data_IF_290073848139
#
_entry.id   IF_290073848139
#
_cell.length_a   1.000
_cell.length_b   1.000
_cell.length_c   1.000
_cell.angle_alpha   90.00
_cell.angle_beta   90.00
_cell.angle_gamma   90.00
#
_symmetry.space_group_name_H-M   'P 1'
#
loop_
_entity.id
_entity.type
_entity.pdbx_description
1 polymer ?
#
# COMPACT_ATOMS: atom_id res chain seq x y z
N UNK A 1 -8.95 -10.08 -9.11
CA UNK A 1 -8.24 -10.13 -8.39
C UNK A 1 -6.40 -9.66 -9.04
N UNK A 2 -5.91 -9.75 -10.07
CA UNK A 2 -4.60 -9.53 -11.04
C UNK A 2 -4.32 -7.96 -10.86
N UNK A 3 -5.53 -7.31 -11.30
CA UNK A 3 -5.17 -5.85 -11.19
C UNK A 3 -4.76 -5.26 -10.58
N UNK A 4 -5.43 -5.17 -9.03
CA UNK A 4 -4.89 -4.81 -7.87
C UNK A 4 -4.04 -5.26 -7.58
N UNK A 5 -3.30 -6.39 -7.72
CA UNK A 5 -2.52 -7.34 -7.16
C UNK A 5 -1.07 -6.59 -7.73
N UNK A 6 -0.64 -6.11 -9.23
CA UNK A 6 0.18 -6.12 -9.98
C UNK A 6 0.96 -4.73 -9.52
N UNK A 7 0.59 -3.60 -9.09
CA UNK A 7 1.10 -2.27 -8.91
C UNK A 7 1.14 -2.46 -6.85
N UNK A 8 1.01 -3.47 -6.53
CA UNK A 8 1.15 -3.70 -5.06
C UNK A 8 2.48 -4.55 -5.48
N UNK A 9 2.30 -6.01 -5.96
CA UNK A 9 3.80 -6.59 -5.93
C UNK A 9 4.58 -6.41 -6.69
N UNK A 10 4.54 -5.29 -7.86
CA UNK A 10 5.46 -5.13 -8.71
C UNK A 10 6.30 -3.95 -7.74
N UNK A 11 5.69 -3.19 -7.14
CA UNK A 11 6.00 -1.89 -6.38
C UNK A 11 7.01 -2.22 -5.11
N UNK A 12 6.56 -3.68 -4.85
CA UNK A 12 7.40 -4.26 -3.09
C UNK A 12 8.03 -5.40 -3.41
N UNK A 13 7.93 -6.32 -4.09
CA UNK A 13 8.91 -7.79 -4.41
C UNK A 13 10.06 -7.40 -5.12
N UNK A 14 10.35 -6.64 -6.35
CA UNK A 14 11.87 -6.08 -6.58
C UNK A 14 12.81 -5.37 -6.02
N UNK A 15 12.04 -4.92 -4.71
CA UNK A 15 13.36 -4.20 -3.43
C UNK A 15 14.28 -4.67 -3.24
N UNK A 16 14.58 -5.81 -2.93
CA UNK A 16 15.15 -6.62 -2.29
C UNK A 16 16.69 -6.57 -3.26
N UNK A 17 16.31 -6.65 -4.50
CA UNK A 17 17.47 -7.06 -5.19
C UNK A 17 17.81 -5.95 -5.54
N UNK A 18 17.03 -4.82 -5.64
CA UNK A 18 17.62 -3.68 -6.07
C UNK A 18 18.29 -2.86 -4.90
N UNK A 19 18.37 -3.30 -3.75
CA UNK A 19 18.93 -2.54 -2.35
C UNK A 19 20.83 -2.20 -2.96
N UNK A 20 21.05 -3.61 -3.56
CA UNK A 20 22.48 -3.57 -3.99
C UNK A 20 23.30 -2.57 -4.75
N UNK A 21 21.69 -2.45 -5.85
CA UNK A 21 22.37 -1.51 -7.32
C UNK A 21 22.35 -0.01 -6.75
N UNK A 22 21.26 0.47 -5.34
CA UNK A 22 20.84 1.48 -5.76
C UNK A 22 22.31 2.32 -4.30
N UNK A 23 22.30 1.26 -3.53
CA UNK A 23 23.65 1.27 -2.81
C UNK A 23 24.83 2.02 -3.07
N UNK A 24 24.89 0.87 -4.41
CA UNK A 24 26.62 1.89 -4.82
C UNK A 24 26.64 2.84 -5.62
N UNK A 25 25.55 4.05 -5.47
CA UNK A 25 25.25 5.47 -6.80
C UNK A 25 25.29 6.08 -5.18
N UNK A 26 26.33 7.00 -5.16
CA UNK A 26 26.22 8.30 -4.24
C UNK A 26 24.94 9.06 -4.25
N UNK A 27 24.38 9.88 -5.55
CA UNK A 27 23.27 10.48 -5.59
C UNK A 27 22.05 9.73 -6.22
N UNK A 28 21.04 9.57 -5.82
CA UNK A 28 19.89 8.89 -5.34
C UNK A 28 18.84 9.83 -6.42
N UNK A 29 19.05 10.91 -6.29
CA UNK A 29 18.04 11.71 -7.40
C UNK A 29 17.92 11.44 -8.69
N UNK A 30 18.94 11.43 -9.38
CA UNK A 30 19.10 10.73 -10.77
C UNK A 30 18.36 9.23 -11.46
N UNK A 31 18.38 8.71 -10.08
CA UNK A 31 17.80 7.50 -9.82
C UNK A 31 16.22 7.47 -10.07
N UNK A 32 15.83 8.47 -8.82
CA UNK A 32 14.15 8.34 -8.66
C UNK A 32 13.95 8.83 -10.34
N UNK A 33 14.47 9.48 -10.76
CA UNK A 33 14.01 10.37 -12.05
C UNK A 33 14.02 9.25 -13.07
N UNK A 34 14.73 8.95 -13.38
CA UNK A 34 15.37 7.91 -14.65
C UNK A 34 13.99 6.65 -14.54
N UNK A 35 13.97 6.22 -13.32
CA UNK A 35 12.51 5.23 -12.70
C UNK A 35 11.89 6.10 -13.06
N UNK A 36 11.26 7.16 -12.77
CA UNK A 36 9.91 7.83 -12.55
C UNK A 36 9.51 8.03 -14.27
N UNK A 37 10.54 8.31 -15.04
CA UNK A 37 10.15 9.22 -16.29
C UNK A 37 9.68 7.59 -17.40
N UNK A 38 10.02 6.36 -16.54
CA UNK A 38 9.58 4.90 -17.39
C UNK A 38 8.33 4.53 -16.86
N UNK A 39 7.95 5.74 -15.14
CA UNK A 39 6.44 5.52 -14.81
C UNK A 39 5.34 6.25 -15.53
N UNK A 40 5.63 6.93 -15.89
CA UNK A 40 5.27 8.39 -16.68
C UNK A 40 5.03 7.28 -18.31
N UNK A 41 5.84 6.76 -18.53
CA UNK A 41 5.66 5.81 -19.71
C UNK A 41 4.54 5.34 -19.99
N UNK A 42 4.77 4.57 -18.44
CA UNK A 42 3.52 3.51 -18.25
C UNK A 42 1.90 4.02 -18.04
N UNK A 43 2.07 4.97 -17.43
CA UNK A 43 0.96 5.60 -17.14
C UNK A 43 0.42 6.32 -18.73
N UNK A 44 1.14 6.52 -19.56
CA UNK A 44 0.86 7.22 -21.09
C UNK A 44 0.38 6.44 -21.68
N UNK A 45 0.67 4.97 -21.51
CA UNK A 45 0.32 3.74 -22.36
C UNK A 45 -1.16 3.55 -21.66
N UNK A 46 -1.33 3.76 -20.43
CA UNK A 46 -3.05 3.55 -20.43
C UNK A 46 -3.38 4.53 -20.79
N UNK A 47 -3.39 5.82 -21.14
CA UNK A 47 -4.00 7.12 -21.40
C UNK A 47 -4.15 6.94 -23.04
N UNK A 48 -2.80 6.22 -23.67
CA UNK A 48 -2.96 5.90 -25.52
C UNK A 48 -4.03 4.74 -25.53
N UNK A 49 -3.92 3.82 -24.83
CA UNK A 49 -5.02 2.57 -24.97
C UNK A 49 -6.20 3.20 -24.92
N UNK A 50 -6.74 3.95 -23.72
CA UNK A 50 -8.42 4.25 -23.61
C UNK A 50 -8.68 5.47 -24.27
N UNK A 51 -7.39 6.26 -24.92
CA UNK A 51 -8.24 7.31 -25.99
C UNK A 51 -8.65 7.00 -27.29
N UNK A 52 -7.40 5.70 -27.83
CA UNK A 52 -6.97 5.07 -29.14
C UNK A 52 -7.49 3.48 -29.66
N UNK A 53 -7.85 2.92 -28.80
CA UNK A 53 -7.74 1.20 -28.46
C UNK A 53 -9.45 0.99 -28.75
N UNK A 54 -9.94 2.14 -28.24
CA UNK A 54 -11.85 1.89 -27.21
C UNK A 54 -12.45 0.33 -28.84
N UNK A 55 -11.77 0.51 -29.77
CA UNK A 55 -12.34 -0.49 -30.87
C UNK A 55 -11.67 -2.03 -30.74
N UNK A 56 -11.11 -1.89 -30.49
CA UNK A 56 -9.93 -3.32 -30.36
C UNK A 56 -9.76 -3.51 -28.67
N UNK A 57 -10.67 -4.46 -28.12
CA UNK A 57 -10.62 -4.65 -26.30
C UNK A 57 -9.86 -5.51 -26.32
N UNK A 58 -9.25 -6.93 -27.20
CA UNK A 58 -7.93 -7.46 -26.93
C UNK A 58 -6.80 -6.77 -26.93
N UNK A 59 -6.47 -5.86 -27.72
CA UNK A 59 -5.09 -4.46 -28.02
C UNK A 59 -5.39 -3.80 -26.74
N UNK A 60 -6.82 -3.23 -25.95
CA UNK A 60 -6.97 -2.23 -25.35
C UNK A 60 -6.42 -2.93 -24.06
N UNK A 61 -6.35 -4.32 -23.84
CA UNK A 61 -6.18 -4.90 -22.22
C UNK A 61 -5.12 -5.12 -22.08
N UNK A 62 -4.39 -5.74 -23.59
CA UNK A 62 -2.68 -5.55 -23.53
C UNK A 62 -1.80 -4.57 -22.89
N UNK A 63 -2.00 -3.79 -24.18
CA UNK A 63 -1.70 -2.36 -23.78
C UNK A 63 -1.47 -1.60 -22.43
N UNK A 64 -3.02 -1.92 -21.20
CA UNK A 64 -3.69 -1.69 -20.38
C UNK A 64 -2.99 -2.04 -19.39
N UNK A 65 -2.51 -3.59 -19.11
CA UNK A 65 -1.79 -4.29 -18.92
C UNK A 65 -0.25 -4.01 -18.88
N UNK A 66 0.30 -4.02 -19.98
CA UNK A 66 1.55 -3.69 -20.20
C UNK A 66 1.82 -2.13 -19.56
N UNK A 67 0.64 -1.28 -19.41
CA UNK A 67 1.78 0.14 -19.00
C UNK A 67 1.57 -0.08 -17.53
N UNK A 68 0.80 -0.65 -17.08
CA UNK A 68 0.07 -0.92 -15.67
C UNK A 68 1.49 -1.56 -15.17
N UNK A 69 1.96 -2.92 -16.12
CA UNK A 69 3.10 -4.21 -15.59
C UNK A 69 4.77 -2.89 -15.17
N UNK A 70 4.33 -2.16 -16.50
CA UNK A 70 5.56 -1.18 -16.39
C UNK A 70 5.77 -0.07 -15.25
N UNK A 71 4.51 0.74 -15.43
CA UNK A 71 4.32 1.37 -14.12
C UNK A 71 4.47 1.13 -12.51
N UNK A 72 4.42 -0.70 -12.38
CA UNK A 72 4.45 -1.50 -10.98
C UNK A 72 5.99 -1.41 -11.17
N UNK A 73 6.60 -1.74 -11.85
CA UNK A 73 8.05 -2.58 -11.82
C UNK A 73 8.85 -1.08 -12.06
N UNK A 74 8.65 0.00 -12.20
CA UNK A 74 9.59 1.23 -11.93
C UNK A 74 9.17 1.98 -10.93
N UNK A 75 8.02 1.87 -10.27
CA UNK A 75 7.80 2.06 -8.91
C UNK A 75 8.33 1.38 -7.91
N UNK A 76 9.14 -0.34 -8.19
CA UNK A 76 9.85 -0.96 -7.11
C UNK A 76 11.28 -0.18 -7.21
N UNK A 77 11.50 0.33 -8.59
CA UNK A 77 12.97 1.15 -8.79
C UNK A 77 12.84 2.37 -7.99
N UNK A 78 11.80 3.44 -8.27
CA UNK A 78 11.69 4.31 -7.39
C UNK A 78 11.95 4.49 -5.93
N UNK A 79 11.26 3.51 -5.72
CA UNK A 79 10.80 3.52 -4.05
C UNK A 79 11.95 3.82 -3.42
N UNK A 80 13.61 2.98 -3.40
CA UNK A 80 14.42 3.29 -2.78
C UNK A 80 15.07 4.30 -2.97
N UNK A 81 14.97 4.95 -3.83
CA UNK A 81 16.01 6.30 -4.17
C UNK A 81 14.90 7.65 -3.51
N UNK A 82 13.34 7.08 -3.73
CA UNK A 82 13.40 8.40 -2.86
C UNK A 82 13.06 8.24 -1.64
N UNK A 83 12.80 7.12 -0.88
CA UNK A 83 13.07 7.16 0.57
C UNK A 83 14.54 8.15 1.07
N UNK A 84 15.59 7.71 0.40
CA UNK A 84 16.94 7.73 0.80
C UNK A 84 17.15 9.46 0.09
N UNK A 85 16.57 9.98 -0.73
CA UNK A 85 16.59 11.64 -0.90
C UNK A 85 15.48 12.77 -0.08
N UNK A 86 14.50 11.69 0.59
CA UNK A 86 13.73 12.15 1.58
C UNK A 86 14.33 12.36 3.18
N UNK A 87 15.53 11.16 3.10
CA UNK A 87 16.08 11.15 4.35
C UNK A 87 17.46 11.46 4.10
N UNK A 88 17.81 12.44 3.16
CA UNK A 88 18.92 13.59 3.38
C UNK A 88 18.45 14.51 3.15
N UNK A 89 17.39 15.01 2.42
CA UNK A 89 17.23 16.52 2.38
C UNK A 89 15.99 17.07 3.09
N UNK A 90 15.67 16.05 4.09
CA UNK A 90 14.66 16.41 5.23
C UNK A 90 15.06 16.05 7.05
N UNK A 91 15.56 16.91 7.53
CA UNK A 91 15.92 16.91 8.85
C UNK A 91 15.33 15.96 9.49
N UNK A 92 15.29 15.20 10.78
CA UNK A 92 14.85 14.16 11.44
C UNK A 92 13.59 14.67 12.12
N UNK A 93 13.93 15.84 12.78
CA UNK A 93 12.49 16.34 13.50
C UNK A 93 11.63 17.40 12.69
N UNK A 94 11.80 17.58 10.93
CA UNK A 94 10.63 17.78 10.49
C UNK A 94 10.33 16.84 9.98
N UNK A 95 10.31 15.36 9.65
CA UNK A 95 9.51 14.44 9.05
C UNK A 95 8.30 14.26 9.74
N UNK A 96 8.10 14.29 10.93
CA UNK A 96 6.62 14.00 11.41
C UNK A 96 5.70 15.20 10.82
N UNK A 97 5.96 16.23 10.76
CA UNK A 97 5.20 17.50 9.96
C UNK A 97 5.44 16.97 8.64
N UNK A 98 6.10 17.19 7.41
CA UNK A 98 6.02 16.15 6.66
C UNK A 98 5.06 15.61 5.76
N UNK A 99 5.45 14.40 6.98
CA UNK A 99 4.78 13.30 6.61
C UNK A 99 3.38 13.63 6.85
N UNK A 100 2.50 14.25 7.86
CA UNK A 100 1.54 14.61 8.31
C UNK A 100 0.99 15.65 7.31
N UNK A 101 1.45 16.33 6.78
CA UNK A 101 1.22 17.31 5.36
C UNK A 101 0.80 16.16 4.05
N UNK A 102 2.07 15.24 3.64
CA UNK A 102 1.51 14.43 2.75
C UNK A 102 0.35 13.33 3.13
N UNK A 103 0.12 12.97 4.50
CA UNK A 103 -1.34 12.14 4.71
C UNK A 103 -2.76 13.10 4.71
N UNK A 104 -2.34 13.90 5.04
CA UNK A 104 -3.78 15.05 5.49
C UNK A 104 -3.83 15.65 3.88
N UNK A 105 -3.05 16.46 3.00
CA UNK A 105 -3.44 17.01 1.62
C UNK A 105 -2.97 15.39 0.78
N UNK A 106 -3.27 14.64 0.65
CA UNK A 106 -3.11 13.71 0.00
C UNK A 106 -4.58 13.07 0.04
N UNK A 107 -5.34 12.73 1.49
CA UNK A 107 -6.41 12.69 2.13
C UNK A 107 -7.57 13.60 1.30
N UNK A 108 -6.84 14.86 1.38
CA UNK A 108 -7.72 15.95 1.04
C UNK A 108 -8.16 16.08 -0.67
N UNK A 109 -7.10 15.44 -0.82
CA UNK A 109 -7.04 15.71 -2.76
C UNK A 109 -7.81 14.32 -3.46
N UNK A 110 -7.16 13.33 -2.66
CA UNK A 110 -8.00 12.21 -2.81
C UNK A 110 -9.64 11.92 -2.83
N UNK A 111 -10.27 12.89 -1.71
CA UNK A 111 -11.48 13.66 -1.39
C UNK A 111 -11.97 13.95 -2.57
N UNK A 112 -11.63 15.07 -2.95
CA UNK A 112 -11.63 16.11 -4.08
C UNK A 112 -12.31 15.40 -5.36
N UNK A 113 -10.93 14.67 -5.55
CA UNK A 113 -10.78 13.58 -7.11
C UNK A 113 -11.98 12.55 -6.93
N UNK A 114 -12.42 12.04 -5.51
CA UNK A 114 -13.89 11.38 -5.76
C UNK A 114 -15.21 12.20 -6.13
N UNK A 115 -15.21 13.13 -6.17
CA UNK A 115 -16.51 14.41 -6.69
C UNK A 115 -16.42 14.45 -8.13
N UNK A 116 -14.90 14.82 -8.62
CA UNK A 116 -14.03 15.14 -10.09
C UNK A 116 -14.30 13.78 -10.68
N UNK A 117 -14.34 12.30 -10.39
CA UNK A 117 -14.44 10.92 -11.24
C UNK A 117 -15.63 10.92 -11.38
N UNK A 118 -16.85 11.19 -10.24
CA UNK A 118 -18.22 11.00 -10.39
C UNK A 118 -18.77 12.11 -11.44
N UNK A 119 -18.32 12.83 -11.09
CA UNK A 119 -18.73 14.15 -12.31
C UNK A 119 -18.24 13.61 -13.89
N UNK A 120 -17.06 13.28 -13.88
CA UNK A 120 -16.55 12.84 -15.23
C UNK A 120 -17.47 11.60 -15.69
N UNK A 121 -17.39 11.00 -14.70
CA UNK A 121 -18.22 9.28 -15.60
C UNK A 121 -19.82 9.54 -16.00
N UNK A 122 -20.15 10.47 -14.84
CA UNK A 122 -21.40 11.29 -15.23
C UNK A 122 -22.09 12.06 -16.40
N UNK A 123 -21.27 12.37 -17.10
CA UNK A 123 -21.08 13.06 -18.43
C UNK A 123 -21.82 12.50 -19.92
N UNK A 124 -22.00 10.82 -19.37
CA UNK A 124 -22.72 10.00 -20.57
C UNK A 124 -21.61 9.51 -21.74
N UNK A 125 -20.26 9.63 -21.63
CA UNK A 125 -19.26 9.40 -22.77
C UNK A 125 -18.94 8.34 -22.94
N UNK A 126 -19.13 8.49 -24.64
CA UNK A 126 -18.65 6.61 -24.95
C UNK A 126 -17.47 6.21 -24.22
N UNK A 127 -17.78 5.02 -23.68
CA UNK A 127 -16.76 4.02 -23.85
C UNK A 127 -15.60 3.61 -24.69
N UNK A 128 -14.36 3.72 -24.26
CA UNK A 128 -13.71 4.14 -22.66
C UNK A 128 -13.10 5.73 -22.47
N UNK A 129 -13.66 6.63 -23.25
CA UNK A 129 -13.59 8.07 -23.17
C UNK A 129 -13.43 8.94 -21.90
N UNK A 130 -14.62 8.18 -20.89
CA UNK A 130 -14.14 9.14 -19.59
C UNK A 130 -12.93 8.21 -18.88
N UNK A 131 -12.95 7.16 -19.07
CA UNK A 131 -11.83 6.25 -18.23
C UNK A 131 -10.28 6.75 -18.92
N UNK A 132 -10.17 6.90 -20.64
CA UNK A 132 -8.90 7.76 -21.00
C UNK A 132 -9.20 9.31 -20.23
N UNK A 133 -9.78 9.81 -20.07
CA UNK A 133 -9.31 11.19 -19.74
C UNK A 133 -9.18 11.31 -17.93
N UNK A 134 -9.77 10.67 -17.20
CA UNK A 134 -9.39 10.06 -16.03
C UNK A 134 -8.06 9.82 -15.53
N UNK A 135 -7.29 8.81 -16.32
CA UNK A 135 -6.24 8.23 -16.86
C UNK A 135 -5.19 9.43 -17.02
N UNK A 136 -5.56 10.51 -17.90
CA UNK A 136 -5.33 11.35 -18.46
C UNK A 136 -4.85 12.66 -17.20
N UNK A 137 -5.80 12.70 -16.23
CA UNK A 137 -5.90 13.79 -14.98
C UNK A 137 -4.50 12.86 -14.40
N UNK A 138 -5.02 11.60 -13.81
CA UNK A 138 -3.82 11.31 -12.87
C UNK A 138 -2.47 11.15 -13.68
N UNK A 139 -1.97 11.25 -14.67
CA UNK A 139 -0.87 10.95 -15.40
C UNK A 139 -0.85 12.76 -15.49
N UNK A 140 -0.90 13.78 -15.58
CA UNK A 140 -0.67 14.70 -15.45
C UNK A 140 -0.42 15.23 -14.03
N UNK A 141 -1.12 14.73 -12.73
CA UNK A 141 -1.56 14.99 -11.53
C UNK A 141 0.52 14.01 -11.45
N UNK A 142 0.62 13.01 -11.55
CA UNK A 142 1.83 12.20 -11.44
C UNK A 142 2.87 13.32 -11.69
N UNK A 143 2.79 13.56 -13.26
CA UNK A 143 3.84 14.15 -13.88
C UNK A 143 4.13 15.28 -12.98
N UNK A 144 3.57 16.28 -12.65
CA UNK A 144 3.73 17.52 -11.91
C UNK A 144 4.32 17.44 -10.35
N UNK A 145 3.95 16.35 -9.78
CA UNK A 145 4.25 15.54 -8.65
C UNK A 145 6.30 14.99 -8.55
N UNK A 146 6.09 14.05 -9.80
CA UNK A 146 7.61 13.43 -10.32
C UNK A 146 8.56 14.61 -10.91
N UNK A 147 7.84 16.05 -11.50
CA UNK A 147 8.78 17.09 -12.11
C UNK A 147 9.29 17.98 -10.60
N UNK A 148 8.19 18.29 -9.68
CA UNK A 148 8.35 19.32 -8.44
C UNK A 148 9.40 18.05 -7.34
N UNK A 149 9.34 17.09 -7.45
CA UNK A 149 10.22 16.17 -6.37
C UNK A 149 11.42 16.14 -7.11
N UNK A 150 11.61 15.95 -8.44
CA UNK A 150 12.68 16.04 -8.87
C UNK A 150 13.80 17.26 -8.97
N UNK A 151 13.24 18.10 -8.53
CA UNK A 151 13.98 19.50 -8.12
C UNK A 151 14.64 19.77 -6.57
N UNK A 152 14.39 18.66 -6.02
CA UNK A 152 14.43 18.50 -4.66
C UNK A 152 16.41 18.41 -4.44
N UNK A 153 16.83 19.31 -3.43
CA UNK A 153 18.26 19.34 -3.65
C UNK A 153 19.07 18.22 -2.60
N UNK A 154 19.88 17.69 -3.71
CA UNK A 154 19.99 16.10 -3.08
C UNK A 154 21.81 16.19 -2.11
N UNK A 155 21.90 16.55 -0.80
CA UNK A 155 23.35 16.44 -0.52
C UNK A 155 24.21 15.65 -1.00
N UNK A 156 25.18 15.60 -1.53
CA UNK A 156 26.39 14.56 -1.84
C UNK A 156 26.74 13.63 -0.21
N UNK A 157 26.44 12.60 -0.59
CA UNK A 157 27.23 11.39 0.95
C UNK A 157 28.17 10.64 -0.07
N UNK A 158 29.17 10.40 0.72
CA UNK A 158 30.34 9.31 0.37
C UNK A 158 29.64 8.28 0.35
N UNK A 159 30.06 7.53 -0.64
CA UNK A 159 29.30 6.40 -1.11
C UNK A 159 29.62 5.24 0.25
N UNK A 160 28.84 4.89 0.95
CA UNK A 160 29.53 3.57 2.03
C UNK A 160 29.83 2.07 0.80
N UNK A 161 31.31 2.59 0.84
CA UNK A 161 31.46 0.89 0.03
C UNK A 161 31.63 -0.27 0.90
N UNK A 162 30.33 -1.03 0.77
CA UNK A 162 29.74 -1.96 1.34
C UNK A 162 29.47 -2.91 0.91
N UNK A 163 29.50 -4.47 0.98
CA UNK A 163 28.47 -5.29 0.51
C UNK A 163 27.58 -5.31 1.65
N UNK A 164 26.30 -5.01 0.85
CA UNK A 164 24.89 -4.61 1.68
C UNK A 164 24.72 -6.24 1.64
N UNK A 165 25.18 -6.88 2.59
CA UNK A 165 24.64 -8.28 2.83
C UNK A 165 22.97 -8.70 3.56
N UNK A 166 22.38 -8.61 2.21
CA UNK A 166 21.21 -9.35 2.83
C UNK A 166 20.78 -10.47 3.62
N UNK A 167 21.15 -10.75 3.78
CA UNK A 167 21.53 -11.89 5.24
C UNK A 167 21.78 -11.60 6.70
N UNK A 168 21.97 -10.21 6.91
CA UNK A 168 22.34 -9.63 8.14
C UNK A 168 21.35 -9.52 8.86
N UNK A 169 20.03 -8.70 8.33
CA UNK A 169 18.64 -8.65 9.16
C UNK A 169 17.90 -9.81 9.51
N UNK A 170 18.09 -11.04 8.89
CA UNK A 170 17.32 -12.38 8.65
C UNK A 170 18.03 -13.26 9.95
N UNK A 171 19.74 -12.46 10.20
CA UNK A 171 20.33 -13.26 11.70
C UNK A 171 19.59 -12.61 13.00
N UNK A 172 18.80 -11.52 12.89
CA UNK A 172 18.34 -10.30 14.02
C UNK A 172 17.38 -11.63 14.80
N UNK A 173 17.10 -12.02 16.01
CA UNK A 173 15.36 -12.04 16.36
C UNK A 173 14.43 -11.24 16.18
N UNK A 174 14.49 -10.22 16.42
CA UNK A 174 13.50 -8.77 16.40
C UNK A 174 13.01 -9.23 14.76
N UNK A 175 14.22 -9.35 13.70
CA UNK A 175 13.61 -8.63 12.92
C UNK A 175 12.82 -10.19 11.78
N UNK A 176 13.20 -11.35 12.64
CA UNK A 176 12.56 -12.76 12.41
C UNK A 176 10.74 -12.47 12.77
N UNK A 177 11.15 -11.85 14.34
CA UNK A 177 9.41 -11.94 14.57
C UNK A 177 8.88 -10.98 14.25
N UNK A 178 9.29 -9.95 13.67
CA UNK A 178 8.65 -8.98 12.75
C UNK A 178 8.33 -9.41 11.54
N UNK A 179 9.06 -10.41 11.06
CA UNK A 179 8.32 -10.63 9.66
C UNK A 179 7.22 -12.00 10.05
N UNK A 180 7.52 -12.53 10.63
CA UNK A 180 6.29 -13.60 11.39
C UNK A 180 4.90 -12.80 11.79
N UNK A 181 5.25 -11.65 12.80
CA UNK A 181 4.18 -10.86 12.91
C UNK A 181 3.49 -10.86 11.52
N UNK A 182 4.02 -9.95 10.63
CA UNK A 182 3.71 -9.49 8.89
C UNK A 182 2.94 -10.49 8.73
N UNK A 183 3.75 -11.45 8.23
CA UNK A 183 3.08 -13.04 7.85
C UNK A 183 1.68 -13.33 8.28
N UNK A 184 1.25 -13.19 9.44
CA UNK A 184 0.26 -13.75 9.89
C UNK A 184 -0.90 -12.67 9.79
N UNK A 185 -0.80 -12.03 10.25
CA UNK A 185 -1.53 -10.06 9.71
C UNK A 185 -1.67 -9.89 8.35
N UNK A 186 -0.60 -10.15 7.47
CA UNK A 186 -1.26 -9.58 5.96
C UNK A 186 -1.95 -11.06 5.51
N UNK A 187 -1.58 -12.02 5.97
CA UNK A 187 -2.73 -12.92 5.42
C UNK A 187 -3.71 -13.18 5.91
N UNK A 188 -4.08 -12.50 7.06
CA UNK A 188 -5.52 -12.25 7.76
C UNK A 188 -6.30 -10.86 6.62
N UNK A 189 -5.21 -10.25 6.13
CA UNK A 189 -5.79 -9.14 5.07
C UNK A 189 -6.20 -9.52 4.18
N UNK A 190 -6.08 -10.72 3.48
CA UNK A 190 -6.76 -11.72 2.06
C UNK A 190 -8.34 -11.30 2.31
N UNK A 191 -9.02 -11.09 3.28
CA UNK A 191 -10.30 -11.24 3.69
C UNK A 191 -10.64 -9.65 2.64
N UNK A 192 -9.96 -8.39 2.96
CA UNK A 192 -10.61 -7.13 2.97
C UNK A 192 -10.77 -6.58 1.16
N UNK A 193 -10.96 -7.30 0.25
CA UNK A 193 -11.83 -7.38 -1.04
C UNK A 193 -13.22 -7.79 -0.92
N UNK A 194 -13.40 -9.00 -0.09
CA UNK A 194 -14.12 -9.71 -0.04
C UNK A 194 -15.11 -9.06 1.11
N UNK A 195 -15.18 -8.57 2.02
CA UNK A 195 -15.76 -7.08 2.48
C UNK A 195 -17.03 -6.76 1.55
N UNK A 196 -16.18 -5.54 0.63
CA UNK A 196 -17.26 -5.47 -0.48
C UNK A 196 -18.10 -6.10 -1.16
N UNK A 197 -17.22 -7.39 -1.70
CA UNK A 197 -18.04 -8.27 -2.33
C UNK A 197 -19.20 -9.04 -1.61
N UNK A 198 -18.71 -9.28 -0.36
CA UNK A 198 -20.13 -10.05 0.64
C UNK A 198 -21.05 -8.84 0.83
N UNK A 199 -20.91 -7.61 0.68
CA UNK A 199 -21.54 -6.66 1.04
C UNK A 199 -23.16 -6.71 -0.50
N UNK A 200 -22.13 -6.74 -1.34
CA UNK A 200 -22.70 -6.85 -3.03
C UNK A 200 -23.81 -8.01 -3.03
N UNK A 201 -22.81 -9.22 -2.84
CA UNK A 201 -23.44 -10.28 -3.30
C UNK A 201 -24.26 -11.08 -2.29
N UNK A 202 -24.06 -10.76 -1.27
CA UNK A 202 -25.20 -11.48 -0.01
C UNK A 202 -25.63 -10.53 0.82
N UNK A 203 -25.41 -9.47 0.98
CA UNK A 203 -26.34 -8.54 1.54
C UNK A 203 -27.29 -7.30 0.58
N UNK A 204 -27.13 -7.59 -0.38
CA UNK A 204 -27.43 -6.92 -1.47
C UNK A 204 -27.36 -5.45 -1.34
N UNK A 205 -26.43 -4.87 -0.50
CA UNK A 205 -26.08 -3.39 -0.25
C UNK A 205 -25.38 -2.59 -1.43
N UNK A 206 -25.17 -2.71 -2.50
CA UNK A 206 -24.20 -2.29 -3.61
C UNK A 206 -24.80 -0.96 -3.85
N UNK A 207 -26.06 0.24 -3.50
CA UNK A 207 -26.12 1.11 -3.56
C UNK A 207 -25.40 2.14 -2.21
N UNK A 208 -24.74 1.40 -1.36
CA UNK A 208 -24.46 1.76 0.04
C UNK A 208 -22.59 1.70 -0.43
N UNK A 209 -21.94 1.03 -1.52
CA UNK A 209 -20.82 0.63 -1.38
C UNK A 209 -20.33 1.95 -1.21
N UNK A 210 -20.56 3.02 -1.88
CA UNK A 210 -19.85 4.27 -1.90
C UNK A 210 -19.65 4.71 -0.65
N UNK A 211 -20.80 4.46 0.10
CA UNK A 211 -20.45 4.88 1.64
C UNK A 211 -19.89 4.63 2.15
N UNK A 212 -19.89 2.79 2.03
CA UNK A 212 -19.12 2.17 2.66
C UNK A 212 -17.18 2.56 2.54
N UNK A 213 -17.03 2.37 1.19
CA UNK A 213 -15.96 2.69 0.99
C UNK A 213 -15.03 4.36 1.44
N UNK A 214 -16.59 5.43 1.70
CA UNK A 214 -15.99 6.71 2.12
C UNK A 214 -16.05 6.63 3.40
N UNK A 215 -16.46 5.59 4.59
CA UNK A 215 -16.42 5.30 6.25
C UNK A 215 -14.92 4.65 5.94
N UNK A 216 -14.61 4.11 4.89
CA UNK A 216 -13.18 3.14 5.49
C UNK A 216 -11.66 4.24 5.40
N UNK A 217 -12.56 5.12 4.04
CA UNK A 217 -11.12 6.29 3.94
C UNK A 217 -11.04 7.63 5.15
N UNK A 218 -12.66 7.77 5.63
CA UNK A 218 -12.81 8.26 6.76
C UNK A 218 -12.15 8.27 8.35
N UNK A 219 -12.42 6.88 8.25
CA UNK A 219 -11.84 5.75 9.78
C UNK A 219 -10.16 5.84 9.82
N UNK A 220 -9.54 5.66 8.45
CA UNK A 220 -8.22 5.57 8.20
C UNK A 220 -7.53 7.22 8.25
N UNK A 221 -8.12 7.91 8.07
CA UNK A 221 -7.92 9.82 7.95
C UNK A 221 -8.07 9.86 9.36
N UNK A 222 -9.13 9.81 10.43
CA UNK A 222 -9.07 10.01 11.98
C UNK A 222 -8.22 9.34 12.34
N UNK A 223 -8.41 7.98 12.19
CA UNK A 223 -7.11 7.13 13.02
C UNK A 223 -6.30 7.38 13.43
N UNK A 224 -5.36 7.43 12.26
CA UNK A 224 -3.88 8.37 11.78
C UNK A 224 -3.70 8.69 12.76
N UNK A 225 -4.05 9.86 13.46
CA UNK A 225 -4.35 10.94 14.73
C UNK A 225 -4.01 9.92 16.32
N UNK A 226 -5.05 9.11 16.56
CA UNK A 226 -4.90 8.20 17.16
C UNK A 226 -3.75 6.92 17.38
N UNK A 227 -3.47 6.46 16.24
CA UNK A 227 -2.42 5.68 16.14
C UNK A 227 -0.94 6.29 16.61
N UNK A 228 -0.99 7.23 15.96
CA UNK A 228 0.36 7.97 15.85
C UNK A 228 0.61 8.26 17.33
N UNK A 229 -0.50 8.92 17.80
CA UNK A 229 -0.28 9.59 19.47
C UNK A 229 0.06 7.91 20.05
N UNK A 230 -0.39 6.90 20.05
CA UNK A 230 -0.20 5.62 20.50
C UNK A 230 0.99 4.91 20.23
N UNK A 231 1.18 5.35 19.44
CA UNK A 231 2.75 5.11 18.96
C UNK A 231 4.24 5.37 19.31
N UNK A 232 4.05 6.88 20.01
CA UNK A 232 4.88 7.16 21.38
C UNK A 232 5.22 6.66 22.25
N UNK A 233 4.20 5.23 22.65
CA UNK A 233 3.91 5.01 23.63
C UNK A 233 4.93 3.96 23.26
N UNK A 234 5.08 3.03 22.05
CA UNK A 234 5.99 2.04 21.75
C UNK A 234 5.24 1.24 20.29
N UNK A 235 5.72 1.24 19.28
CA UNK A 235 5.32 0.69 17.90
C UNK A 235 4.04 -0.63 18.17
N UNK A 236 4.77 -1.61 18.92
CA UNK A 236 4.46 -2.38 19.92
C UNK A 236 3.11 -2.53 20.18
N UNK A 237 2.43 -1.09 20.52
CA UNK A 237 1.06 -0.94 20.97
C UNK A 237 0.28 -0.92 20.10
N UNK A 238 0.66 0.20 19.29
CA UNK A 238 -0.16 -0.07 17.89
C UNK A 238 -0.47 -1.00 16.81
N UNK A 239 0.82 -2.15 17.08
CA UNK A 239 0.40 -3.57 16.23
C UNK A 239 -0.52 -4.11 17.04
N UNK A 240 -0.36 -4.05 18.53
CA UNK A 240 -1.67 -4.90 19.44
C UNK A 240 -3.31 -4.75 18.90
N UNK A 241 -2.87 -3.02 18.94
CA UNK A 241 -4.34 -2.56 18.75
C UNK A 241 -5.10 -2.98 17.00
N UNK A 242 -4.06 -2.63 15.82
CA UNK A 242 -4.03 -2.71 14.96
C UNK A 242 -4.53 -4.63 14.71
N UNK A 243 -3.78 -5.64 15.31
CA UNK A 243 -4.46 -6.65 15.03
C UNK A 243 -5.41 -7.08 15.96
N UNK A 244 -6.00 -6.34 17.02
CA UNK A 244 -7.12 -6.64 17.48
C UNK A 244 -8.17 -6.11 16.73
N UNK A 245 -8.03 -4.76 16.02
CA UNK A 245 -9.16 -4.76 14.80
C UNK A 245 -9.19 -5.86 13.51
N UNK A 246 -8.16 -6.34 13.18
CA UNK A 246 -7.75 -6.93 12.22
C UNK A 246 -8.65 -8.49 12.55
N UNK A 247 -8.76 -8.90 14.04
CA UNK A 247 -9.14 -10.17 14.23
C UNK A 247 -10.70 -9.67 14.57
N UNK A 248 -11.05 -9.15 15.11
CA UNK A 248 -12.78 -8.01 15.30
C UNK A 248 -13.28 -7.84 13.97
N UNK A 249 -12.68 -7.40 12.94
CA UNK A 249 -13.87 -7.47 11.66
C UNK A 249 -14.34 -8.01 10.88
N UNK A 250 -13.58 -9.18 10.66
CA UNK A 250 -14.04 -10.44 10.02
C UNK A 250 -15.09 -10.96 10.74
N UNK A 251 -15.00 -11.23 12.28
CA UNK A 251 -16.16 -11.99 12.94
C UNK A 251 -17.47 -10.98 13.23
N UNK A 252 -16.94 -9.61 13.24
CA UNK A 252 -18.18 -8.32 13.26
C UNK A 252 -18.91 -8.59 12.12
N UNK A 253 -18.03 -8.95 10.79
CA UNK A 253 -18.81 -9.10 9.26
C UNK A 253 -19.64 -10.30 9.40
N UNK A 254 -19.50 -11.24 10.44
CA UNK A 254 -20.27 -12.59 9.80
C UNK A 254 -21.66 -12.41 11.27
N UNK A 255 -21.90 -11.41 12.38
CA UNK A 255 -22.20 -11.34 13.77
C UNK A 255 -23.51 -10.00 13.03
N UNK A 256 -22.89 -8.96 12.60
CA UNK A 256 -23.63 -7.58 12.60
C UNK A 256 -24.85 -7.71 11.06
N UNK A 257 -26.40 -7.09 11.24
CA UNK A 257 -26.92 -7.60 11.01
C UNK A 257 -26.45 -6.48 9.75
N UNK A 258 -26.97 -6.55 8.51
CA UNK A 258 -27.14 -5.91 6.86
C UNK A 258 -26.51 -3.77 7.20
N UNK A 259 -28.05 -3.81 8.22
CA UNK A 259 -27.84 -2.46 8.38
C UNK A 259 -26.63 -1.92 9.12
N UNK A 260 -25.94 -2.63 9.95
CA UNK A 260 -25.01 -1.93 10.95
C UNK A 260 -23.45 -1.87 9.97
N UNK A 261 -23.81 -3.19 8.78
CA UNK A 261 -22.02 -3.50 7.90
C UNK A 261 -20.95 -2.12 7.72
N UNK A 262 -21.86 -1.21 7.56
CA UNK A 262 -20.62 -0.11 7.47
C UNK A 262 -19.74 0.26 8.27
N UNK A 263 -19.90 -0.43 9.94
CA UNK A 263 -19.23 -0.80 11.22
C UNK A 263 -17.69 -1.25 10.21
N UNK A 264 -18.04 -2.68 9.71
CA UNK A 264 -16.73 -3.15 8.94
C UNK A 264 -15.83 -2.49 8.32
N UNK A 265 -16.27 -1.26 7.43
CA UNK A 265 -15.52 -0.50 6.36
C UNK A 265 -14.51 0.24 7.77
N UNK A 266 -15.84 0.87 8.16
CA UNK A 266 -14.85 2.09 9.15
C UNK A 266 -13.89 1.15 10.14
N UNK A 267 -14.09 -0.07 11.10
CA UNK A 267 -12.84 -1.11 11.15
C UNK A 267 -11.54 -1.48 10.60
N UNK A 268 -12.17 -1.25 9.24
CA UNK A 268 -11.24 -1.71 8.00
C UNK A 268 -9.87 -0.36 7.80
N UNK A 269 -10.56 0.34 7.98
CA UNK A 269 -10.06 2.12 7.39
C UNK A 269 -8.81 1.89 9.24
N UNK A 270 -9.40 2.04 9.64
CA UNK A 270 -9.15 1.84 11.42
C UNK A 270 -7.50 0.94 11.55
N UNK A 271 -7.74 0.01 11.52
CA UNK A 271 -6.47 -1.10 11.14
C UNK A 271 -5.51 -1.11 10.30
N UNK A 272 -5.96 -0.59 8.56
CA UNK A 272 -5.02 -0.41 7.49
C UNK A 272 -4.35 0.63 7.92
N UNK A 273 -4.70 2.05 8.77
CA UNK A 273 -3.59 2.93 9.27
C UNK A 273 -2.90 2.29 10.44
N UNK A 274 -3.08 1.92 11.44
CA UNK A 274 -2.35 0.93 12.67
C UNK A 274 -1.67 0.25 11.99
N UNK A 275 -2.00 -0.83 11.33
CA UNK A 275 -0.58 -1.76 10.70
C UNK A 275 0.21 -0.86 9.77
N UNK A 276 -0.03 0.50 9.17
CA UNK A 276 0.50 1.05 8.22
C UNK A 276 1.92 1.42 9.32
N UNK A 277 1.70 2.64 9.95
CA UNK A 277 2.04 3.56 10.96
C UNK A 277 2.99 2.00 11.57
N UNK A 278 2.62 1.34 12.78
CA UNK A 278 3.29 0.37 13.71
C UNK A 278 4.51 -0.33 12.43
N UNK A 279 3.57 -0.75 11.03
CA UNK A 279 4.90 -1.45 10.65
C UNK A 279 6.25 -0.66 10.20
N UNK A 280 6.21 0.36 9.60
CA UNK A 280 6.84 1.68 9.01
C UNK A 280 7.95 1.79 10.56
N UNK A 281 6.80 2.11 11.74
CA UNK A 281 7.66 2.91 12.99
C UNK A 281 8.63 1.57 13.43
N UNK A 282 7.85 0.71 13.77
CA UNK A 282 8.43 -0.26 14.06
C UNK A 282 10.19 -1.37 13.52
N UNK A 283 10.01 -0.75 11.74
CA UNK A 283 10.88 -1.49 11.30
C UNK A 283 11.93 -0.59 10.98
N UNK A 284 11.77 0.69 11.39
CA UNK A 284 12.90 1.69 11.08
C UNK A 284 13.47 1.76 12.43
N UNK A 285 12.80 1.49 13.75
CA UNK A 285 13.63 1.33 15.19
C UNK A 285 14.26 0.16 14.99
N UNK A 286 13.98 -0.64 14.16
CA UNK A 286 14.55 -1.98 14.24
C UNK A 286 15.82 -1.89 13.68
N UNK A 287 16.16 -0.94 12.85
CA UNK A 287 17.38 -1.36 11.88
C UNK A 287 17.99 -0.57 12.04
N UNK A 288 19.18 -0.93 12.17
CA UNK A 288 20.81 -0.01 12.71
C UNK A 288 20.83 1.03 11.28
N UNK A 289 21.41 2.13 11.30
CA UNK A 289 21.78 2.62 9.87
C UNK A 289 22.34 2.64 9.15
N UNK A 290 23.04 1.17 9.15
CA UNK A 290 24.17 0.69 7.92
C UNK A 290 23.33 -0.12 7.74
N UNK A 291 22.10 -1.15 8.05
CA UNK A 291 21.44 -1.73 7.35
C UNK A 291 19.99 -1.98 7.24
N UNK A 292 19.76 -0.42 7.02
CA UNK A 292 18.40 0.34 6.99
C UNK A 292 17.83 0.11 5.67
N UNK A 293 18.62 -0.11 4.53
CA UNK A 293 18.10 0.04 3.39
C UNK A 293 18.03 -1.53 3.07
N UNK A 294 18.64 -2.44 3.20
CA UNK A 294 18.67 -3.75 3.75
C UNK A 294 17.36 -4.60 4.33
N UNK A 295 17.48 -3.81 5.12
CA UNK A 295 16.26 -4.41 6.21
C UNK A 295 14.37 -4.09 5.35
N UNK A 296 14.78 -2.53 5.20
CA UNK A 296 13.43 -2.40 4.39
C UNK A 296 13.19 -3.07 3.17
N UNK A 297 14.22 -2.92 2.66
CA UNK A 297 13.80 -4.11 1.23
C UNK A 297 13.75 -5.09 1.19
N UNK A 298 14.01 -5.89 2.17
CA UNK A 298 13.52 -7.33 2.43
C UNK A 298 12.56 -7.64 3.38
N UNK A 299 12.35 -6.37 3.79
CA UNK A 299 10.46 -6.10 4.29
C UNK A 299 9.97 -6.08 3.74
N UNK A 300 9.89 -4.80 2.51
CA UNK A 300 9.06 -4.98 1.59
C UNK A 300 9.00 -5.85 0.45
N UNK A 301 10.16 -6.57 0.15
CA UNK A 301 9.78 -7.75 -0.79
C UNK A 301 9.02 -8.82 -0.12
N UNK A 302 8.78 -9.00 0.98
CA UNK A 302 8.22 -9.97 1.83
C UNK A 302 6.88 -9.71 1.79
N UNK A 303 6.62 -8.24 2.25
CA UNK A 303 5.11 -7.89 2.34
C UNK A 303 4.63 -7.73 0.87
N UNK A 304 5.33 -7.48 -0.30
CA UNK A 304 5.00 -7.81 -1.15
C UNK A 304 4.40 -9.17 -1.74
N UNK A 305 4.76 -10.07 -1.73
CA UNK A 305 4.02 -11.39 -1.79
C UNK A 305 2.76 -11.47 -1.62
N UNK A 306 2.39 -10.91 -0.38
CA UNK A 306 1.07 -10.73 0.25
C UNK A 306 0.20 -10.02 -0.59
N UNK A 307 0.76 -9.39 -1.84
CA UNK A 307 -0.72 -8.50 -2.93
C UNK A 307 -1.29 -9.44 -3.09
N UNK A 308 -0.86 -11.05 -3.47
CA UNK A 308 -1.25 -12.21 -3.89
C UNK A 308 -2.77 -12.53 -3.13
N UNK A 309 -2.23 -12.63 -1.99
CA UNK A 309 -3.19 -13.08 -0.91
C UNK A 309 -5.15 -13.44 -0.82
N UNK A 310 -5.27 -12.00 -1.81
CA UNK A 310 -6.68 -12.24 -1.83
C UNK A 310 -6.77 -13.43 -2.82
N UNK A 311 -5.90 -14.09 -3.91
CA UNK A 311 -6.11 -14.60 -4.77
C UNK A 311 -6.67 -16.17 -4.09
N UNK A 312 -5.95 -16.40 -2.68
CA UNK A 312 -6.48 -17.37 -2.07
C UNK A 312 -7.69 -17.27 -1.11
N UNK A 313 -8.00 -16.03 -1.00
CA UNK A 313 -9.23 -15.86 -0.30
C UNK A 313 -10.47 -16.04 -1.87
N UNK A 314 -10.10 -15.66 -2.63
CA UNK A 314 -10.96 -16.15 -3.43
C UNK A 314 -11.33 -17.89 -3.76
N UNK A 315 -10.11 -18.43 -3.83
CA UNK A 315 -10.55 -19.97 -3.56
C UNK A 315 -10.88 -20.44 -3.00
N UNK A 316 -11.16 -19.96 -1.37
CA UNK A 316 -11.58 -20.33 -0.06
C UNK A 316 -12.84 -20.08 0.19
N UNK A 317 -13.34 -18.76 -0.78
CA UNK A 317 -14.62 -18.07 -1.09
C UNK A 317 -15.60 -19.39 -1.92
N UNK A 318 -14.95 -19.71 -2.98
CA UNK A 318 -15.51 -20.56 -3.87
C UNK A 318 -15.59 -21.69 -3.92
N UNK A 319 -14.71 -22.60 -2.45
CA UNK A 319 -14.66 -23.73 -1.79
C UNK A 319 -15.80 -24.07 -0.90
N UNK A 320 -15.84 -23.20 0.26
CA UNK A 320 -16.46 -22.92 1.44
C UNK A 320 -17.11 -21.75 2.21
N UNK A 321 -17.16 -20.55 0.62
CA UNK A 321 -17.86 -19.45 0.98
C UNK A 321 -17.11 -18.47 1.84
N UNK A 322 -18.00 -17.37 2.21
CA UNK A 322 -17.55 -16.15 2.82
C UNK A 322 -17.24 -16.53 4.64
N UNK A 323 -18.35 -17.44 5.06
CA UNK A 323 -17.70 -17.56 6.37
C UNK A 323 -16.52 -17.90 6.44
N UNK A 324 -16.45 -19.24 5.91
CA UNK A 324 -15.12 -20.05 5.74
C UNK A 324 -13.54 -18.86 5.80
N UNK A 325 -14.04 -18.13 5.00
CA UNK A 325 -12.87 -17.34 4.82
C UNK A 325 -12.75 -15.98 6.00
N UNK A 326 -13.68 -15.69 6.39
CA UNK A 326 -14.05 -14.82 7.90
C UNK A 326 -13.17 -15.22 8.54
N UNK A 327 -13.81 -16.65 8.70
CA UNK A 327 -13.56 -17.13 10.03
C UNK A 327 -11.64 -17.55 9.99
N UNK A 328 -11.10 -18.20 8.80
CA UNK A 328 -9.58 -18.69 8.52
C UNK A 328 -9.17 -16.97 8.74
N UNK A 329 -9.27 -15.78 8.13
CA UNK A 329 -9.02 -14.53 8.65
C UNK A 329 -8.64 -14.25 10.07
N UNK A 330 -9.90 -14.73 11.09
CA UNK A 330 -9.73 -14.57 12.26
C UNK A 330 -8.74 -15.33 13.24
N UNK A 331 -8.82 -16.59 12.39
CA UNK A 331 -7.81 -17.50 12.99
C UNK A 331 -6.23 -16.71 12.84
N UNK A 332 -5.44 -16.50 11.72
CA UNK A 332 -4.58 -15.84 11.21
C UNK A 332 -4.54 -14.44 11.99
N UNK A 333 -5.09 -13.80 12.52
CA UNK A 333 -5.27 -12.67 13.00
C UNK A 333 -4.66 -12.99 14.47
N UNK A 334 -5.17 -14.06 15.23
CA UNK A 334 -4.97 -14.83 15.99
C UNK A 334 -3.37 -15.37 16.46
N UNK A 335 -2.85 -15.92 15.34
CA UNK A 335 -1.52 -16.26 15.59
C UNK A 335 -0.60 -14.88 14.87
N UNK A 336 -1.17 -13.88 14.42
CA UNK A 336 -0.43 -12.72 13.73
C UNK A 336 -0.60 -11.56 15.58
N UNK A 337 -1.48 -11.61 16.22
CA UNK A 337 -1.32 -11.24 17.60
C UNK A 337 -0.90 -11.88 18.80
N UNK A 338 -0.49 -12.99 18.67
CA UNK A 338 0.52 -13.85 19.09
C UNK A 338 2.01 -13.63 19.00
N UNK A 339 1.98 -13.30 17.73
CA UNK A 339 3.67 -13.40 17.12
C UNK A 339 4.00 -11.49 17.44
N UNK A 340 2.72 -10.75 17.59
CA UNK A 340 3.08 -9.21 17.84
C UNK A 340 3.60 -9.68 19.65
N UNK A 341 2.67 -10.44 20.54
CA UNK A 341 3.00 -9.99 21.51
C UNK A 341 4.42 -10.37 21.71
N UNK A 342 5.11 -11.07 21.17
CA UNK A 342 6.55 -11.96 21.20
C UNK A 342 7.26 -10.84 20.22
N UNK A 343 6.91 -9.70 20.28
CA UNK A 343 7.95 -8.29 19.45
C UNK A 343 8.71 -8.16 20.69
N UNK A 344 10.28 -7.86 20.39
CA UNK A 344 11.05 -6.71 21.68
C UNK A 344 10.30 -5.42 21.44
N UNK A 345 10.35 -4.74 22.80
CA UNK A 345 10.44 -3.16 22.94
C UNK A 345 10.95 -2.82 21.92
N UNK A 346 11.07 -2.02 20.65
CA UNK A 346 11.44 -0.84 20.10
C UNK A 346 10.76 0.65 20.11
#
# INVERSE_FOLDING_TARGET
GLVPALPLAGGLLPQALLVGWVARHGRKLPLYRRASAFRFAGLLLLVFGAFFLGAWPGLLLGVFLAGLFLFALFTAVASLPYWEVLAKAVPREERPGLFAAIYMGGGVLAFLAGFGVRALLGLDLPFPLGYALLFALGTLAYGAAWYVFGRVEEPEEEVAVGRTDLRLPLRRPGFRAYLTARLFLGLAGMVEPFYAAYAVRVLGKEAELGLYLALNALAFILSNALWSALARRGAKAVFLGGGVLVLATPLLALALPPGAFALVFFLQGAYLAALGIAGNTYLLNLAPPEERTATVGLANSFLGLFAFSPVLGGWVVGAWGYGALFLLSAGLAVLGLWAVRRLPEA
#
